data_IF_131304757716
#
_entry.id   IF_131304757716
#
_cell.length_a   1.000
_cell.length_b   1.000
_cell.length_c   1.000
_cell.angle_alpha   90.00
_cell.angle_beta   90.00
_cell.angle_gamma   90.00
#
_symmetry.space_group_name_H-M   'P 1'
#
loop_
_entity.id
_entity.type
_entity.pdbx_description
1 polymer ?
#
# COMPACT_ATOMS: atom_id res chain seq x y z
N UNK A 1 7.11 -2.43 0.85
CA UNK A 1 5.68 -1.77 0.19
C UNK A 1 4.54 -3.28 -0.23
N UNK A 2 3.26 -2.86 0.59
CA UNK A 2 2.12 -3.30 0.14
C UNK A 2 1.29 -2.58 -0.98
N UNK A 3 0.71 -3.69 -1.75
CA UNK A 3 -0.12 -3.21 -2.71
C UNK A 3 -1.10 -2.22 -2.30
N UNK A 4 -2.00 -1.58 -3.13
CA UNK A 4 -3.12 -0.80 -2.45
C UNK A 4 -3.83 -1.89 -2.35
N UNK A 5 -4.22 -2.69 -3.13
CA UNK A 5 -5.10 -4.00 -3.58
C UNK A 5 -4.83 -5.75 -3.83
N UNK A 6 -5.54 -6.45 -3.66
CA UNK A 6 -5.36 -7.58 -4.32
C UNK A 6 -6.20 -7.53 -5.61
N UNK A 7 -7.13 -7.01 -5.93
CA UNK A 7 -7.59 -6.82 -7.05
C UNK A 7 -7.71 -5.40 -7.80
N UNK A 8 -8.00 -5.55 -8.97
CA UNK A 8 -8.07 -3.86 -9.66
C UNK A 8 -9.75 -4.44 -10.88
N UNK A 9 -10.14 -3.04 -10.72
CA UNK A 9 -11.14 -3.53 -11.54
C UNK A 9 -11.31 -1.92 -12.57
N UNK A 10 -11.48 -2.71 -14.40
CA UNK A 10 -11.00 -2.14 -15.27
C UNK A 10 -13.05 -1.79 -15.90
N UNK A 11 -12.78 -0.55 -16.10
CA UNK A 11 -14.12 0.46 -16.57
C UNK A 11 -14.19 0.46 -17.81
N UNK A 12 -15.10 0.09 -18.79
CA UNK A 12 -15.04 0.46 -20.30
C UNK A 12 -16.61 1.77 -20.60
N UNK A 13 -16.27 3.13 -20.68
CA UNK A 13 -17.14 3.97 -20.83
C UNK A 13 -18.33 3.32 -21.11
N UNK A 14 -18.50 3.10 -22.78
CA UNK A 14 -19.47 3.23 -23.46
C UNK A 14 -20.89 2.10 -22.82
N UNK A 15 -20.66 1.65 -22.30
CA UNK A 15 -22.04 0.53 -21.51
C UNK A 15 -22.29 0.47 -20.37
N UNK A 16 -22.62 1.67 -19.77
CA UNK A 16 -22.80 1.72 -18.13
C UNK A 16 -21.73 1.64 -17.07
N UNK A 17 -21.51 2.70 -15.66
CA UNK A 17 -20.39 2.39 -14.98
C UNK A 17 -20.55 0.88 -13.49
N UNK A 18 -21.50 0.01 -14.67
CA UNK A 18 -21.41 -0.87 -13.70
C UNK A 18 -20.70 -2.30 -14.63
N UNK A 19 -20.25 -2.14 -15.76
CA UNK A 19 -20.24 -3.24 -16.95
C UNK A 19 -18.50 -2.74 -16.85
N UNK A 20 -17.71 -3.74 -16.88
CA UNK A 20 -15.84 -4.02 -16.68
C UNK A 20 -15.51 -5.13 -16.36
N UNK A 21 -14.07 -5.30 -16.10
CA UNK A 21 -13.66 -6.97 -15.92
C UNK A 21 -12.74 -6.61 -14.53
N UNK A 22 -12.82 -7.52 -13.47
CA UNK A 22 -11.99 -7.73 -12.46
C UNK A 22 -11.13 -8.29 -13.08
N UNK A 23 -9.96 -7.87 -12.36
CA UNK A 23 -8.38 -8.49 -12.44
C UNK A 23 -7.68 -8.81 -11.05
N UNK A 24 -7.66 -10.15 -10.39
CA UNK A 24 -7.57 -10.78 -9.05
C UNK A 24 -6.22 -11.03 -9.48
N UNK A 25 -5.06 -10.60 -7.78
CA UNK A 25 -4.37 -11.27 -8.11
C UNK A 25 -4.54 -13.11 -7.61
N UNK A 26 -3.85 -13.88 -7.91
CA UNK A 26 -3.97 -15.33 -7.27
C UNK A 26 -2.90 -15.76 -6.62
N UNK A 27 -2.40 -15.44 -5.51
CA UNK A 27 -1.69 -16.03 -4.74
C UNK A 27 -1.32 -17.49 -4.67
N UNK A 28 -2.35 -18.22 -4.58
CA UNK A 28 -2.27 -19.35 -4.60
C UNK A 28 -1.71 -20.48 -6.06
N UNK A 29 -1.87 -19.83 -7.26
CA UNK A 29 -1.54 -20.07 -8.33
C UNK A 29 -0.10 -19.56 -8.73
N UNK A 30 0.53 -18.20 -8.36
CA UNK A 30 1.59 -17.84 -8.50
C UNK A 30 2.47 -18.42 -7.72
N UNK A 31 3.79 -18.10 -8.37
CA UNK A 31 4.86 -18.93 -7.29
C UNK A 31 6.03 -17.70 -7.98
N UNK A 32 5.77 -16.81 -7.40
CA UNK A 32 7.12 -15.53 -7.41
C UNK A 32 8.81 -16.46 -7.45
N UNK A 33 8.94 -17.83 -7.20
CA UNK A 33 10.38 -18.23 -6.67
C UNK A 33 10.53 -19.03 -7.89
N UNK A 34 9.58 -19.02 -8.92
CA UNK A 34 9.97 -19.97 -10.22
C UNK A 34 9.63 -18.75 -11.52
N UNK A 35 9.26 -17.30 -11.15
CA UNK A 35 9.02 -16.49 -11.82
C UNK A 35 7.33 -16.71 -12.67
N UNK A 36 6.29 -17.08 -11.72
CA UNK A 36 5.31 -17.37 -11.83
C UNK A 36 4.07 -16.69 -11.79
N UNK A 37 3.63 -15.77 -12.23
CA UNK A 37 2.27 -14.81 -11.89
C UNK A 37 0.95 -15.52 -12.63
N UNK A 38 0.30 -15.27 -11.63
CA UNK A 38 -1.36 -15.97 -12.19
C UNK A 38 -2.38 -14.37 -11.56
N UNK A 39 -3.23 -14.58 -12.31
CA UNK A 39 -4.40 -13.23 -12.16
C UNK A 39 -5.34 -14.05 -12.13
N UNK A 40 -6.38 -14.17 -11.44
CA UNK A 40 -7.85 -14.51 -11.88
C UNK A 40 -8.90 -13.07 -12.83
N UNK A 41 -9.59 -13.71 -13.87
CA UNK A 41 -9.67 -12.37 -14.59
C UNK A 41 -11.74 -12.98 -14.46
N UNK A 42 -12.50 -11.84 -13.92
CA UNK A 42 -13.89 -12.26 -13.68
C UNK A 42 -14.37 -11.23 -14.23
N UNK A 43 -15.66 -11.48 -14.56
CA UNK A 43 -16.84 -10.27 -15.16
C UNK A 43 -17.34 -9.64 -14.70
N UNK A 44 -17.28 -8.18 -14.40
CA UNK A 44 -18.24 -7.21 -14.23
C UNK A 44 -19.10 -7.01 -14.59
N UNK A 45 -20.36 -7.49 -14.15
CA UNK A 45 -21.64 -7.08 -15.42
C UNK A 45 -21.96 -7.33 -17.00
N UNK A 46 -22.06 -7.03 -17.45
CA UNK A 46 -21.83 -7.07 -19.02
C UNK A 46 -21.23 -7.09 -19.71
N UNK A 47 -19.51 -7.18 -19.43
CA UNK A 47 -18.98 -6.28 -20.66
C UNK A 47 -18.92 -7.53 -21.93
N UNK A 48 -18.88 -7.47 -22.91
CA UNK A 48 -18.74 -8.44 -24.36
C UNK A 48 -17.69 -8.46 -25.25
N UNK A 49 -16.64 -7.43 -24.49
CA UNK A 49 -16.04 -6.92 -25.13
C UNK A 49 -14.32 -6.96 -24.97
N UNK A 50 -13.52 -7.30 -24.03
CA UNK A 50 -12.28 -7.31 -23.47
C UNK A 50 -11.80 -8.25 -24.73
N UNK A 51 -10.84 -7.01 -25.44
CA UNK A 51 -9.76 -7.94 -26.34
C UNK A 51 -8.69 -8.31 -25.78
N UNK A 52 -8.64 -7.32 -25.27
CA UNK A 52 -6.96 -7.73 -24.26
C UNK A 52 -6.67 -7.12 -22.65
N UNK A 53 -5.90 -7.67 -22.38
CA UNK A 53 -5.42 -6.63 -20.64
C UNK A 53 -3.98 -7.13 -20.88
N UNK A 54 -3.41 -6.04 -20.12
CA UNK A 54 -1.79 -6.09 -19.85
C UNK A 54 -1.73 -5.81 -19.02
N UNK A 55 -0.64 -7.05 -18.12
CA UNK A 55 -0.61 -6.52 -16.58
C UNK A 55 0.89 -6.19 -16.64
N UNK A 56 1.19 -4.63 -15.95
CA UNK A 56 2.40 -4.11 -15.65
C UNK A 56 3.34 -4.76 -15.71
N UNK A 57 4.35 -4.62 -15.40
CA UNK A 57 5.93 -4.95 -14.78
C UNK A 57 7.00 -3.61 -14.51
N UNK A 58 6.60 -3.71 -12.77
CA UNK A 58 7.73 -2.90 -12.36
C UNK A 58 9.34 -2.84 -12.56
N UNK A 59 9.67 -2.88 -13.54
CA UNK A 59 11.09 -3.08 -14.22
C UNK A 59 11.35 -1.78 -14.84
N UNK A 60 12.50 -1.45 -14.43
CA UNK A 60 12.97 -0.13 -15.75
C UNK A 60 13.14 -0.08 -16.86
N UNK A 61 13.40 0.58 -18.00
CA UNK A 61 12.96 0.30 -19.20
C UNK A 61 14.29 -0.50 -20.21
N UNK A 62 15.42 -0.98 -19.31
CA UNK A 62 16.15 -1.62 -20.05
C UNK A 62 15.93 -3.02 -19.86
N UNK A 63 14.79 -3.38 -18.78
CA UNK A 63 14.78 -4.43 -18.96
C UNK A 63 14.02 -5.18 -20.05
N UNK A 64 12.59 -4.16 -20.52
CA UNK A 64 11.88 -4.60 -21.39
C UNK A 64 12.70 -4.57 -23.20
N UNK A 65 13.95 -3.71 -22.78
CA UNK A 65 14.89 -4.17 -24.47
C UNK A 65 15.49 -5.67 -24.52
N UNK A 66 15.52 -5.95 -23.56
CA UNK A 66 16.13 -7.35 -22.75
C UNK A 66 14.93 -8.83 -23.11
N UNK A 67 13.53 -8.01 -22.78
CA UNK A 67 12.87 -9.43 -22.67
C UNK A 67 11.74 -9.53 -23.95
N UNK A 68 12.40 -10.84 -24.50
CA UNK A 68 11.63 -11.18 -25.89
C UNK A 68 10.20 -12.00 -25.64
N UNK A 69 9.96 -11.97 -26.61
CA UNK A 69 8.44 -13.11 -26.56
C UNK A 69 8.78 -14.87 -26.18
N UNK A 70 10.13 -14.79 -26.65
CA UNK A 70 10.87 -16.45 -26.35
C UNK A 70 10.80 -16.42 -24.90
N UNK A 71 10.96 -15.14 -24.20
CA UNK A 71 11.44 -14.80 -22.67
C UNK A 71 9.87 -15.14 -21.86
N UNK A 72 9.13 -15.56 -22.27
CA UNK A 72 7.47 -15.54 -21.41
C UNK A 72 7.05 -16.51 -22.08
N UNK A 73 6.02 -17.12 -21.36
CA UNK A 73 5.20 -18.30 -21.39
C UNK A 73 3.78 -18.29 -20.72
N UNK A 74 2.95 -18.01 -21.43
CA UNK A 74 1.43 -17.53 -21.20
C UNK A 74 0.31 -18.81 -21.17
N UNK A 75 -0.36 -19.22 -20.01
CA UNK A 75 -1.22 -20.17 -19.90
C UNK A 75 -2.01 -19.51 -19.36
N UNK A 76 -3.23 -20.50 -19.32
CA UNK A 76 -4.65 -20.71 -18.43
C UNK A 76 -3.98 -21.88 -17.20
N UNK A 77 -4.92 -21.55 -15.89
CA UNK A 77 -5.21 -22.95 -15.04
C UNK A 77 -5.26 -24.05 -15.40
N UNK A 78 -5.77 -24.43 -16.79
CA UNK A 78 -5.75 -25.39 -17.27
C UNK A 78 -4.18 -26.30 -17.82
N UNK A 79 -3.69 -25.55 -18.18
CA UNK A 79 -2.36 -25.71 -18.35
C UNK A 79 -2.31 -25.57 -20.08
N UNK A 80 -3.38 -25.09 -20.60
CA UNK A 80 -3.06 -24.45 -22.26
C UNK A 80 -2.61 -22.54 -22.53
N UNK A 81 -1.83 -22.89 -23.61
CA UNK A 81 -1.01 -21.71 -23.87
C UNK A 81 -2.01 -20.82 -24.52
N UNK A 82 -1.70 -19.71 -24.32
CA UNK A 82 -2.31 -18.49 -24.39
C UNK A 82 -1.39 -17.84 -25.36
N UNK A 83 -1.98 -17.00 -26.49
CA UNK A 83 -1.01 -16.12 -26.88
C UNK A 83 -1.06 -14.46 -26.40
N UNK A 84 0.48 -13.74 -25.59
CA UNK A 84 0.82 -12.96 -25.53
C UNK A 84 2.09 -12.53 -25.75
N UNK A 85 1.55 -11.11 -25.33
CA UNK A 85 2.98 -9.90 -25.78
C UNK A 85 3.60 -9.46 -25.31
N UNK A 86 4.97 -9.27 -25.58
CA UNK A 86 5.38 -7.57 -24.21
C UNK A 86 4.97 -6.26 -25.10
N UNK A 87 4.70 -5.48 -24.23
CA UNK A 87 4.18 -3.84 -24.61
C UNK A 87 5.28 -3.04 -24.16
N UNK A 88 6.24 -2.69 -24.62
CA UNK A 88 7.42 -2.18 -24.45
C UNK A 88 6.77 -0.40 -24.57
N UNK A 89 5.90 -0.12 -25.33
CA UNK A 89 5.85 1.28 -25.55
C UNK A 89 4.14 1.62 -25.80
N UNK A 90 3.56 1.44 -24.51
CA UNK A 90 2.19 1.33 -24.69
C UNK A 90 1.78 2.86 -25.48
N UNK A 91 0.68 2.43 -25.76
CA UNK A 91 -0.44 3.88 -26.49
C UNK A 91 -0.96 4.65 -25.18
N UNK A 92 -1.37 5.41 -25.34
CA UNK A 92 -1.96 6.54 -24.31
C UNK A 92 -3.15 5.84 -23.91
N UNK A 93 -3.29 5.22 -22.64
CA UNK A 93 -4.15 4.58 -21.72
C UNK A 93 -3.89 3.01 -21.63
N UNK A 94 -2.84 2.52 -22.05
CA UNK A 94 -2.17 0.94 -21.61
C UNK A 94 -0.90 0.88 -20.87
N UNK A 95 -0.55 -0.03 -20.09
CA UNK A 95 0.86 0.09 -19.43
C UNK A 95 1.68 -0.87 -19.83
N UNK A 96 2.84 -0.46 -19.54
CA UNK A 96 3.83 -1.72 -20.00
C UNK A 96 4.15 -2.51 -19.68
N UNK A 97 3.93 -4.14 -20.10
CA UNK A 97 4.02 -4.91 -19.08
C UNK A 97 3.32 -6.17 -20.25
N UNK A 98 2.86 -7.24 -19.95
CA UNK A 98 2.22 -8.65 -20.53
C UNK A 98 1.27 -8.49 -21.07
N UNK A 99 0.88 -8.67 -22.35
CA UNK A 99 -0.72 -8.48 -22.56
C UNK A 99 -1.11 -9.73 -23.29
N UNK A 100 -2.30 -9.97 -22.91
CA UNK A 100 -2.82 -11.07 -22.87
C UNK A 100 -4.49 -10.99 -24.27
N UNK A 101 -3.92 -11.84 -25.41
CA UNK A 101 -5.17 -11.45 -25.81
C UNK A 101 -5.41 -13.04 -26.61
N UNK A 102 -6.29 -13.02 -27.54
CA UNK A 102 -7.17 -13.58 -27.91
C UNK A 102 -7.28 -15.14 -27.13
N UNK A 103 -7.70 -15.11 -26.19
CA UNK A 103 -8.34 -15.50 -25.24
C UNK A 103 -9.96 -16.62 -25.87
N UNK A 104 -10.58 -16.55 -26.65
CA UNK A 104 -11.39 -16.91 -27.20
C UNK A 104 -12.54 -16.93 -26.80
N UNK A 105 -13.69 -17.32 -26.98
CA UNK A 105 -15.22 -16.92 -26.25
C UNK A 105 -14.93 -17.39 -24.72
N UNK A 106 -14.37 -16.47 -23.70
CA UNK A 106 -14.60 -16.58 -22.58
C UNK A 106 -15.94 -17.47 -22.25
N UNK A 107 -16.18 -18.28 -22.30
CA UNK A 107 -17.34 -18.85 -21.64
C UNK A 107 -18.38 -18.24 -20.30
N UNK A 108 -19.22 -17.48 -20.39
CA UNK A 108 -19.67 -17.11 -19.03
C UNK A 108 -19.56 -17.84 -18.00
N UNK A 109 -20.10 -19.50 -18.08
CA UNK A 109 -20.17 -20.36 -17.28
C UNK A 109 -18.93 -20.72 -17.01
N UNK A 110 -17.86 -20.45 -17.36
CA UNK A 110 -16.30 -20.73 -16.70
C UNK A 110 -15.43 -19.98 -16.16
N UNK A 111 -16.34 -18.64 -15.80
CA UNK A 111 -15.50 -17.86 -14.65
C UNK A 111 -15.64 -18.15 -13.70
N UNK A 112 -14.57 -17.53 -12.70
CA UNK A 112 -12.84 -16.89 -13.33
C UNK A 112 -12.20 -17.51 -13.62
N UNK A 113 -11.80 -16.90 -15.01
CA UNK A 113 -10.27 -17.45 -15.88
C UNK A 113 -9.31 -17.26 -15.20
N UNK A 114 -8.47 -18.26 -15.07
CA UNK A 114 -7.11 -17.84 -14.35
C UNK A 114 -5.63 -17.99 -15.52
N UNK A 115 -5.38 -16.65 -15.80
CA UNK A 115 -4.04 -15.88 -16.86
C UNK A 115 -2.77 -16.10 -15.92
N UNK A 116 -1.83 -16.75 -16.49
CA UNK A 116 -0.45 -17.01 -16.20
C UNK A 116 0.60 -16.67 -16.86
N UNK A 117 1.50 -15.76 -16.15
CA UNK A 117 2.65 -15.60 -16.91
C UNK A 117 4.06 -16.23 -16.38
N UNK A 118 5.21 -16.73 -16.89
CA UNK A 118 6.23 -17.48 -16.56
C UNK A 118 7.40 -16.70 -17.40
N UNK A 119 8.44 -16.13 -16.39
CA UNK A 119 9.22 -15.43 -17.43
C UNK A 119 10.82 -16.78 -17.24
N UNK A 120 11.21 -17.03 -18.35
CA UNK A 120 12.23 -17.94 -18.68
C UNK A 120 13.36 -17.37 -18.96
N UNK A 121 14.45 -18.26 -18.75
CA UNK A 121 16.22 -16.96 -18.79
C UNK A 121 16.11 -15.66 -18.57
N UNK A 122 15.51 -15.47 -17.35
CA UNK A 122 16.07 -13.83 -16.89
C UNK A 122 17.38 -13.83 -16.10
N UNK A 123 18.51 -13.06 -16.64
CA UNK A 123 19.41 -13.05 -15.72
C UNK A 123 19.15 -12.78 -13.83
N UNK A 124 18.06 -12.11 -13.61
CA UNK A 124 17.70 -11.98 -12.72
C UNK A 124 16.57 -12.16 -11.81
N UNK A 125 16.37 -13.44 -11.20
CA UNK A 125 14.75 -13.67 -10.82
C UNK A 125 13.72 -12.23 -10.15
N UNK A 126 12.92 -12.32 -10.74
CA UNK A 126 11.57 -11.21 -10.81
C UNK A 126 11.24 -11.34 -8.97
N UNK A 127 10.77 -10.06 -8.39
CA UNK A 127 10.32 -10.38 -7.02
C UNK A 127 8.56 -9.76 -7.18
N UNK A 128 7.76 -9.94 -6.28
CA UNK A 128 6.82 -9.53 -5.89
C UNK A 128 6.50 -8.01 -5.92
N UNK A 129 6.25 -7.28 -6.45
CA UNK A 129 6.02 -5.86 -6.30
C UNK A 129 4.87 -5.37 -6.30
N UNK A 130 3.83 -4.14 -7.35
CA UNK A 130 2.86 -3.37 -7.41
C UNK A 130 3.03 -3.25 -8.84
N UNK A 131 1.97 -3.45 -9.57
CA UNK A 131 1.81 -3.38 -10.82
C UNK A 131 0.28 -3.19 -10.84
N UNK A 132 0.16 -2.05 -12.27
CA UNK A 132 -1.01 -1.64 -12.80
C UNK A 132 -1.22 -2.67 -13.57
N UNK A 133 -3.01 -2.17 -13.96
CA UNK A 133 -3.53 -3.16 -14.87
C UNK A 133 -3.92 -2.36 -15.90
N UNK A 134 -4.36 -2.62 -17.46
CA UNK A 134 -5.16 -1.78 -18.25
C UNK A 134 -5.69 -3.21 -18.90
N UNK A 135 -6.51 -2.61 -19.43
CA UNK A 135 -7.75 -3.38 -20.58
C UNK A 135 -7.76 -2.61 -21.55
N UNK A 136 -8.83 -3.09 -22.72
CA UNK A 136 -9.26 -2.81 -23.73
C UNK A 136 -10.58 -3.38 -24.15
N UNK A 137 -11.83 -2.57 -24.42
CA UNK A 137 -12.60 -3.54 -24.76
C UNK A 137 -12.82 -2.33 -26.07
N UNK A 138 -12.94 -2.81 -27.58
CA UNK A 138 -13.39 -2.62 -28.86
C UNK A 138 -12.10 -0.96 -28.63
N UNK A 139 -12.69 -0.08 -28.71
CA UNK A 139 -12.01 1.17 -29.01
C UNK A 139 -11.45 1.77 -27.79
N UNK A 140 -12.01 1.17 -26.41
CA UNK A 140 -11.73 1.90 -25.42
C UNK A 140 -10.88 1.54 -24.16
N UNK A 141 -10.18 1.92 -23.95
CA UNK A 141 -9.09 1.33 -23.19
C UNK A 141 -8.84 1.73 -21.66
N UNK A 142 -8.88 1.05 -20.72
CA UNK A 142 -8.40 1.94 -19.37
C UNK A 142 -7.69 1.20 -17.92
N UNK A 143 -7.27 1.96 -17.53
CA UNK A 143 -6.35 1.71 -16.62
C UNK A 143 -6.93 1.10 -14.94
N UNK A 144 -6.82 0.27 -14.32
CA UNK A 144 -7.32 -0.06 -13.28
C UNK A 144 -6.84 1.04 -11.83
N UNK A 145 -7.63 1.64 -10.90
CA UNK A 145 -8.05 2.59 -10.31
C UNK A 145 -6.48 2.53 -9.26
N UNK A 146 -6.20 1.05 -8.93
CA UNK A 146 -5.75 0.41 -7.73
C UNK A 146 -4.66 -0.50 -8.48
N UNK A 147 -2.81 -0.29 -7.86
CA UNK A 147 -2.51 -1.61 -8.04
C UNK A 147 -2.72 -2.77 -7.86
N UNK A 148 -2.05 -3.86 -8.12
CA UNK A 148 -2.13 -5.40 -7.63
C UNK A 148 -0.85 -5.90 -7.62
N UNK A 149 -0.68 -6.98 -6.42
CA UNK A 149 0.34 -7.93 -6.59
C UNK A 149 0.99 -8.21 -8.45
N UNK A 150 2.40 -8.09 -8.40
CA UNK A 150 2.93 -8.45 -9.93
C UNK A 150 4.25 -8.52 -9.85
N UNK A 151 4.60 -8.98 -10.80
CA UNK A 151 6.40 -8.93 -11.54
C UNK A 151 7.16 -7.72 -11.44
N UNK A 152 8.34 -7.29 -10.42
CA UNK A 152 8.75 -6.35 -10.02
C UNK A 152 10.23 -6.63 -10.15
N UNK A 153 11.27 -5.59 -10.73
CA UNK A 153 12.66 -6.01 -10.70
C UNK A 153 13.52 -5.45 -9.15
N UNK A 154 12.53 -4.87 -8.54
CA UNK A 154 13.04 -4.53 -7.09
C UNK A 154 12.65 -5.20 -6.18
N UNK A 155 13.73 -5.55 -5.60
CA UNK A 155 13.47 -6.44 -4.24
C UNK A 155 13.26 -6.30 -3.28
N UNK A 156 12.23 -7.16 -2.69
CA UNK A 156 10.73 -6.28 -1.61
C UNK A 156 11.90 -5.47 0.04
N UNK A 157 11.91 -4.22 -0.31
CA UNK A 157 12.60 -4.07 0.85
C UNK A 157 12.55 -4.52 2.10
N UNK A 158 13.33 -4.95 2.90
CA UNK A 158 13.75 -6.03 4.22
C UNK A 158 13.46 -4.76 5.28
N UNK A 159 12.23 -4.33 5.80
CA UNK A 159 11.73 -3.89 7.25
C UNK A 159 12.70 -4.90 8.15
N UNK A 160 14.21 -4.10 8.35
CA UNK A 160 14.51 -4.87 9.39
C UNK A 160 13.39 -4.71 10.74
N UNK A 161 12.91 -5.40 10.81
CA UNK A 161 11.90 -5.31 12.32
C UNK A 161 13.38 -5.31 12.73
N UNK A 162 13.71 -5.33 14.01
CA UNK A 162 15.11 -5.15 14.46
C UNK A 162 14.02 -5.39 16.03
N UNK A 163 13.53 -6.93 16.05
CA UNK A 163 13.17 -7.64 17.01
C UNK A 163 13.99 -7.04 18.40
N UNK A 164 14.04 -5.95 19.12
CA UNK A 164 14.79 -6.35 20.49
C UNK A 164 14.70 -7.17 21.59
N UNK A 165 14.84 -8.38 21.55
CA UNK A 165 14.97 -9.76 22.51
C UNK A 165 15.93 -9.34 23.46
N UNK A 166 15.62 -8.53 24.37
CA UNK A 166 16.44 -8.10 25.39
C UNK A 166 16.79 -9.98 26.41
N UNK A 167 17.63 -9.74 25.78
CA UNK A 167 18.31 -11.11 26.20
C UNK A 167 19.35 -10.56 27.18
N UNK A 168 19.00 -10.68 28.76
CA UNK A 168 19.34 -10.73 29.68
C UNK A 168 21.01 -11.78 29.60
N UNK A 169 21.85 -10.64 29.08
CA UNK A 169 23.28 -11.84 28.74
C UNK A 169 24.06 -11.26 30.57
N UNK A 170 23.34 -12.93 31.13
CA UNK A 170 24.71 -13.12 32.41
C UNK A 170 25.84 -13.30 31.79
N UNK A 171 27.06 -12.66 31.69
CA UNK A 171 28.51 -13.23 31.22
C UNK A 171 28.91 -13.72 32.61
N UNK A 172 28.86 -15.22 31.88
CA UNK A 172 29.85 -15.72 33.51
C UNK A 172 31.12 -16.18 32.30
N UNK A 173 31.92 -15.86 33.26
CA UNK A 173 33.75 -16.12 32.70
C UNK A 173 33.75 -17.28 33.09
N UNK A 174 33.60 -18.41 32.49
CA UNK A 174 34.05 -19.86 32.59
C UNK A 174 35.36 -20.02 31.77
N UNK A 175 36.24 -19.97 32.44
CA UNK A 175 37.67 -20.42 32.23
C UNK A 175 37.84 -22.08 31.90
N UNK A 176 38.05 -22.43 30.85
CA UNK A 176 38.71 -23.83 30.94
C UNK A 176 39.30 -24.42 30.04
N UNK A 177 40.49 -24.86 29.84
CA UNK A 177 41.58 -25.72 29.29
C UNK A 177 41.27 -26.69 28.31
N UNK A 178 42.02 -26.66 27.21
CA UNK A 178 42.12 -28.14 26.37
C UNK A 178 41.94 -29.10 26.65
N UNK A 179 41.41 -30.02 26.19
CA UNK A 179 41.82 -31.43 25.75
C UNK A 179 41.00 -32.16 24.38
N UNK A 180 41.81 -33.14 23.28
CA UNK A 180 41.62 -33.50 22.17
C UNK A 180 41.05 -34.87 22.69
N UNK A 181 40.03 -35.72 21.97
CA UNK A 181 39.93 -36.94 21.22
C UNK A 181 38.92 -36.91 20.50
N UNK A 182 39.02 -38.62 19.40
CA UNK A 182 38.40 -38.26 18.63
C UNK A 182 37.43 -39.44 18.26
N UNK A 183 36.92 -39.63 16.98
CA UNK A 183 36.04 -40.54 16.70
C UNK A 183 34.77 -41.21 16.93
N UNK A 184 33.32 -41.27 16.24
CA UNK A 184 32.85 -42.78 15.73
C UNK A 184 31.77 -43.44 16.86
N UNK A 185 30.73 -43.06 15.62
CA UNK A 185 29.58 -43.56 15.38
C UNK A 185 28.62 -44.47 16.47
N UNK A 186 27.26 -44.47 16.14
CA UNK A 186 25.98 -45.52 16.56
C UNK A 186 24.96 -44.51 17.29
N UNK A 187 23.48 -44.16 16.43
CA UNK A 187 22.01 -44.91 16.78
C UNK A 187 21.88 -45.11 18.33
N UNK A 188 20.45 -44.46 18.51
CA UNK A 188 19.24 -45.20 19.37
C UNK A 188 19.41 -44.98 20.63
N UNK A 189 18.60 -44.45 21.70
CA UNK A 189 17.39 -44.83 21.87
C UNK A 189 16.68 -44.20 23.03
N UNK A 190 15.31 -43.77 22.40
CA UNK A 190 14.45 -43.33 23.60
C UNK A 190 14.41 -43.85 25.18
N UNK A 191 14.40 -43.24 26.02
CA UNK A 191 13.98 -43.45 27.47
C UNK A 191 13.98 -42.48 28.43
N UNK A 192 12.17 -41.99 28.64
CA UNK A 192 11.95 -40.88 29.98
C UNK A 192 13.05 -41.64 31.67
N UNK A 193 13.14 -40.05 31.75
CA UNK A 193 13.80 -40.28 33.68
C UNK A 193 13.45 -38.92 34.22
N UNK A 194 11.97 -39.28 34.69
CA UNK A 194 11.85 -38.26 35.93
C UNK A 194 12.65 -37.83 36.63
N UNK A 195 13.61 -36.76 37.31
CA UNK A 195 14.49 -36.38 37.97
C UNK A 195 14.53 -35.18 38.90
N UNK A 196 13.98 -35.52 40.42
CA UNK A 196 13.67 -34.50 41.51
C UNK A 196 14.97 -33.90 41.54
N UNK A 197 14.73 -32.65 41.57
CA UNK A 197 16.06 -31.30 42.01
C UNK A 197 15.89 -30.92 43.15
N UNK A 198 16.91 -31.44 44.12
CA UNK A 198 16.58 -31.06 45.62
C UNK A 198 17.80 -29.78 45.66
N UNK A 199 16.37 -28.79 45.68
CA UNK A 199 17.16 -27.37 46.52
C UNK A 199 17.96 -26.87 47.26
N UNK A 200 19.35 -26.54 47.51
CA UNK A 200 19.79 -26.67 48.29
C UNK A 200 20.52 -25.14 48.68
N UNK A 201 19.45 -24.32 49.45
CA UNK A 201 19.61 -23.19 49.83
C UNK A 201 20.89 -22.59 50.26
N UNK A 202 21.56 -21.93 50.01
CA UNK A 202 22.97 -21.81 50.53
C UNK A 202 22.47 -19.84 50.64
N UNK A 203 22.40 -19.82 52.35
CA UNK A 203 22.78 -18.21 52.72
C UNK A 203 23.96 -17.56 52.67
N UNK A 204 24.19 -16.79 51.56
CA UNK A 204 25.23 -16.24 51.25
C UNK A 204 25.44 -14.54 51.98
N UNK A 205 25.38 -14.38 52.96
CA UNK A 205 25.64 -13.13 53.79
C UNK A 205 26.91 -12.13 53.33
N UNK A 206 26.11 -11.25 52.44
CA UNK A 206 26.78 -10.27 51.28
C UNK A 206 27.21 -9.00 52.26
N UNK A 207 28.36 -8.12 52.85
CA UNK A 207 28.49 -6.85 53.39
C UNK A 207 28.41 -6.04 52.62
N UNK A 208 27.43 -5.74 52.68
CA UNK A 208 27.04 -3.82 52.03
C UNK A 208 28.20 -2.83 51.85
N UNK A 209 29.04 -2.52 51.24
CA UNK A 209 29.87 -1.48 50.66
C UNK A 209 29.09 -0.19 49.92
N UNK A 210 28.48 0.65 51.24
CA UNK A 210 28.22 1.86 50.71
C UNK A 210 28.92 2.42 49.82
N UNK A 211 28.96 2.36 48.47
CA UNK A 211 29.29 3.60 47.75
C UNK A 211 28.50 4.24 46.94
N UNK A 212 28.44 5.41 47.67
CA UNK A 212 28.27 6.72 46.93
C UNK A 212 28.59 7.03 45.14
N UNK A 213 27.72 6.78 44.43
CA UNK A 213 28.33 7.00 43.19
C UNK A 213 27.31 7.88 42.96
N UNK A 214 27.56 9.47 42.57
CA UNK A 214 26.98 10.54 42.12
C UNK A 214 27.25 9.66 40.81
N UNK A 215 25.35 9.36 40.12
CA UNK A 215 25.72 9.07 38.69
C UNK A 215 25.62 10.22 38.05
N UNK A 216 26.54 10.69 37.30
CA UNK A 216 26.37 11.79 36.27
C UNK A 216 25.20 11.44 35.00
N UNK A 217 23.73 12.33 35.48
CA UNK A 217 22.52 11.21 34.59
C UNK A 217 23.30 12.46 33.49
N UNK A 218 23.45 11.36 32.31
CA UNK A 218 23.30 11.33 30.57
C UNK A 218 21.74 12.09 30.77
N UNK A 219 21.80 13.61 29.83
CA UNK A 219 21.00 14.09 29.21
C UNK A 219 20.11 13.02 28.48
N UNK A 220 18.32 12.62 28.99
CA UNK A 220 18.01 11.79 27.94
C UNK A 220 17.76 12.50 26.74
N UNK A 221 17.82 12.18 25.51
CA UNK A 221 17.46 12.85 24.75
C UNK A 221 16.24 12.89 24.34
N UNK A 222 15.24 14.29 24.39
CA UNK A 222 14.17 14.56 24.26
C UNK A 222 13.58 14.39 22.25
N UNK A 223 13.55 13.02 21.98
CA UNK A 223 13.54 12.73 20.34
C UNK A 223 11.88 13.67 20.13
N UNK A 224 12.06 14.54 18.69
CA UNK A 224 10.99 14.73 18.69
C UNK A 224 10.52 13.44 17.34
N UNK A 225 9.04 13.29 17.52
CA UNK A 225 8.69 12.07 16.56
C UNK A 225 7.27 12.38 16.14
N UNK A 226 7.07 11.87 14.89
CA UNK A 226 5.79 11.82 14.09
C UNK A 226 5.17 11.27 13.35
N UNK A 227 3.84 11.24 13.41
CA UNK A 227 3.07 10.41 12.36
C UNK A 227 2.93 11.08 10.85
N UNK A 228 2.73 9.69 9.72
CA UNK A 228 1.86 10.86 8.64
C UNK A 228 1.35 9.69 8.45
N UNK A 229 -0.17 10.27 8.11
CA UNK A 229 -1.54 9.67 7.58
C UNK A 229 -1.90 10.13 6.25
N UNK A 230 -2.66 9.34 6.10
CA UNK A 230 -3.22 9.43 4.12
C UNK A 230 -4.65 10.26 4.97
N UNK A 231 -5.20 11.21 4.10
CA UNK A 231 -6.68 11.49 4.77
C UNK A 231 -7.29 11.36 3.08
N UNK A 232 -8.58 10.75 3.24
CA UNK A 232 -8.90 10.59 1.90
C UNK A 232 -10.30 11.49 1.68
N UNK A 233 -10.63 12.75 1.00
CA UNK A 233 -11.44 13.25 0.82
C UNK A 233 -12.57 12.68 -0.21
N UNK A 234 -13.70 12.37 0.38
CA UNK A 234 -14.74 12.24 -0.26
C UNK A 234 -15.88 13.05 -1.16
N UNK A 235 -15.72 14.30 -1.46
CA UNK A 235 -16.68 15.41 -1.62
C UNK A 235 -17.38 15.08 -2.94
N UNK A 236 -18.90 15.48 -1.97
CA UNK A 236 -20.13 15.83 -3.59
C UNK A 236 -20.22 16.94 -3.95
N UNK A 237 -20.20 16.89 -4.99
CA UNK A 237 -20.25 18.64 -5.86
C UNK A 237 -21.62 18.73 -6.05
N UNK A 238 -22.40 19.95 -5.11
CA UNK A 238 -23.84 20.29 -5.49
C UNK A 238 -23.44 22.01 -5.21
N UNK A 239 -23.83 22.36 -6.40
CA UNK A 239 -24.27 21.67 -7.84
C UNK A 239 -23.09 21.18 -8.76
N UNK A 240 -22.79 19.95 -9.78
CA UNK A 240 -21.94 19.72 -10.40
C UNK A 240 -21.05 20.28 -10.88
N UNK A 241 -19.37 20.03 -11.04
CA UNK A 241 -18.61 20.43 -11.53
C UNK A 241 -18.52 19.64 -12.94
N UNK A 242 -17.99 21.01 -14.09
CA UNK A 242 -18.41 21.55 -15.52
C UNK A 242 -16.41 21.10 -15.81
N UNK A 243 -16.67 19.61 -16.02
CA UNK A 243 -15.26 19.26 -17.21
C UNK A 243 -13.87 18.99 -15.51
N UNK A 244 -12.78 18.60 -16.43
CA UNK A 244 -11.56 18.29 -15.30
C UNK A 244 -11.08 19.51 -15.49
N UNK A 245 -10.87 20.14 -16.45
CA UNK A 245 -9.94 21.51 -16.59
C UNK A 245 -10.23 22.79 -15.06
N UNK A 246 -11.32 22.49 -14.61
CA UNK A 246 -11.85 23.87 -13.87
C UNK A 246 -11.58 23.54 -12.69
N UNK A 247 -10.94 22.17 -12.20
CA UNK A 247 -10.90 22.09 -10.62
C UNK A 247 -10.03 21.75 -10.18
N UNK A 248 -9.55 22.81 -9.21
CA UNK A 248 -8.36 23.29 -8.27
C UNK A 248 -8.63 22.83 -6.97
N UNK A 249 -7.88 22.68 -5.93
CA UNK A 249 -8.17 21.68 -4.85
C UNK A 249 -7.02 22.57 -3.77
N UNK A 250 -7.20 22.95 -2.20
CA UNK A 250 -5.80 22.75 -1.36
C UNK A 250 -6.48 22.35 -0.36
N UNK A 251 -5.26 21.60 0.39
CA UNK A 251 -5.88 21.43 1.67
C UNK A 251 -4.76 22.01 2.68
N UNK A 252 -5.22 22.38 3.87
CA UNK A 252 -4.83 22.75 5.21
C UNK A 252 -5.37 22.70 6.69
N UNK A 253 -4.63 23.21 7.57
CA UNK A 253 -5.13 22.83 8.73
C UNK A 253 -5.64 23.80 9.27
N UNK A 254 -7.01 23.99 8.96
CA UNK A 254 -7.92 25.37 9.88
C UNK A 254 -7.61 25.24 11.51
N UNK A 255 -7.25 24.15 12.38
CA UNK A 255 -7.03 24.18 13.43
C UNK A 255 -5.98 23.09 13.81
N UNK A 256 -4.78 23.80 14.98
CA UNK A 256 -3.58 22.90 15.42
C UNK A 256 -3.84 21.58 16.05
N UNK A 257 -3.39 20.33 14.97
CA UNK A 257 -3.76 18.92 15.39
C UNK A 257 -3.16 19.18 17.59
N UNK A 258 -3.99 18.43 18.17
CA UNK A 258 -4.18 18.37 19.47
C UNK A 258 -3.67 16.90 20.14
N UNK A 259 -3.07 16.91 21.59
CA UNK A 259 -2.56 15.46 21.64
C UNK A 259 -4.48 15.04 22.59
N UNK A 260 -4.81 13.79 22.52
CA UNK A 260 -5.85 13.42 22.45
C UNK A 260 -5.95 12.41 23.91
N UNK A 261 -4.66 12.24 23.63
CA UNK A 261 -4.96 10.75 25.01
C UNK A 261 -3.00 10.39 24.68
N UNK A 262 -2.79 9.97 26.05
CA UNK A 262 -1.22 9.29 26.44
C UNK A 262 -1.15 7.56 27.08
N UNK A 263 -0.94 7.07 26.19
CA UNK A 263 -0.58 5.63 27.03
C UNK A 263 0.65 5.32 27.18
N UNK A 264 0.79 4.13 27.63
CA UNK A 264 2.26 3.64 27.93
C UNK A 264 2.33 3.11 26.19
N UNK A 265 3.66 3.77 25.86
CA UNK A 265 4.87 3.54 24.67
C UNK A 265 3.66 4.16 22.91
N UNK A 266 2.48 4.91 23.44
CA UNK A 266 1.79 5.21 22.13
C UNK A 266 1.26 6.89 22.73
N UNK A 267 1.27 7.58 21.85
CA UNK A 267 0.46 9.07 21.89
C UNK A 267 -0.16 8.91 20.81
N UNK A 268 -1.66 9.52 20.86
CA UNK A 268 -2.70 9.93 20.40
C UNK A 268 -2.89 10.82 19.54
N UNK A 269 -2.93 11.61 18.45
CA UNK A 269 -2.98 13.07 18.29
C UNK A 269 -3.95 12.85 17.35
N UNK A 270 -5.22 13.75 17.41
CA UNK A 270 -6.12 13.86 16.52
C UNK A 270 -6.54 15.74 16.06
N UNK A 271 -6.83 15.54 14.92
CA UNK A 271 -7.21 17.21 14.66
C UNK A 271 -7.79 17.16 12.94
N UNK A 272 -8.25 18.01 12.74
CA UNK A 272 -8.79 17.99 11.59
C UNK A 272 -8.17 18.79 10.34
N UNK A 273 -8.55 18.76 9.03
CA UNK A 273 -8.48 19.17 7.95
C UNK A 273 -9.08 19.59 6.82
N UNK A 274 -8.94 20.92 6.46
CA UNK A 274 -9.97 21.80 5.36
C UNK A 274 -9.75 21.86 3.74
N UNK A 275 -10.18 20.76 3.15
CA UNK A 275 -10.34 21.17 1.78
C UNK A 275 -11.10 22.43 1.53
N UNK A 276 -10.37 22.93 0.26
CA UNK A 276 -11.39 24.27 -0.54
C UNK A 276 -10.97 23.61 -1.77
N UNK A 277 -11.97 23.42 -2.16
CA UNK A 277 -12.67 23.05 -3.63
C UNK A 277 -13.19 24.08 -4.31
N UNK A 278 -12.65 24.57 -5.24
CA UNK A 278 -13.19 25.80 -6.41
C UNK A 278 -13.54 24.91 -7.76
N UNK A 279 -14.07 25.42 -8.58
CA UNK A 279 -14.51 24.43 -9.49
C UNK A 279 -15.52 25.44 -10.33
N UNK A 280 -15.86 25.20 -11.69
CA UNK A 280 -16.62 26.05 -12.28
C UNK A 280 -18.25 24.46 -12.28
N UNK A 281 -19.05 25.42 -11.84
CA UNK A 281 -20.49 25.10 -12.30
C UNK A 281 -21.45 25.44 -12.92
N UNK A 282 -23.08 25.23 -13.43
CA UNK A 282 -23.90 25.71 -14.39
C UNK A 282 -24.66 26.17 -12.67
N UNK A 283 -24.77 27.38 -13.59
CA UNK A 283 -26.31 27.99 -12.63
C UNK A 283 -27.69 28.14 -13.64
N UNK A 284 -28.08 27.21 -12.87
CA UNK A 284 -29.61 27.40 -13.59
C UNK A 284 -30.57 28.83 -13.34
N UNK A 285 -30.20 29.32 -12.89
CA UNK A 285 -31.01 30.61 -12.24
C UNK A 285 -30.64 31.65 -13.29
N UNK A 286 -29.60 31.79 -13.74
CA UNK A 286 -28.53 32.76 -14.71
C UNK A 286 -28.24 31.65 -16.17
N UNK A 287 -28.55 30.98 -16.33
CA UNK A 287 -28.21 29.93 -17.69
C UNK A 287 -26.78 29.87 -18.11
N UNK A 288 -25.56 30.50 -17.02
CA UNK A 288 -24.30 30.55 -17.31
C UNK A 288 -23.76 29.64 -16.06
N UNK A 289 -22.64 29.43 -16.41
CA UNK A 289 -21.22 28.84 -15.81
C UNK A 289 -20.67 29.92 -15.13
N UNK A 290 -20.42 29.49 -13.77
CA UNK A 290 -19.43 30.28 -12.77
C UNK A 290 -18.71 29.77 -11.99
N UNK A 291 -17.60 30.29 -11.01
CA UNK A 291 -16.59 29.49 -10.72
C UNK A 291 -17.93 29.66 -8.98
N UNK A 292 -17.78 28.11 -8.13
CA UNK A 292 -17.86 28.29 -7.07
C UNK A 292 -16.90 27.56 -6.00
N UNK A 293 -16.96 27.44 -4.86
CA UNK A 293 -16.11 27.18 -3.53
C UNK A 293 -16.94 26.70 -2.62
N UNK A 294 -16.16 25.28 -2.35
CA UNK A 294 -17.05 24.98 -1.26
C UNK A 294 -15.87 24.18 -0.35
N UNK A 295 -16.35 23.86 0.20
CA UNK A 295 -15.16 23.69 1.85
C UNK A 295 -15.59 22.02 2.16
N UNK A 296 -14.70 21.27 2.63
CA UNK A 296 -14.80 19.89 3.11
C UNK A 296 -13.84 19.70 4.57
N UNK A 297 -14.14 18.71 5.40
CA UNK A 297 -13.20 18.78 6.35
C UNK A 297 -13.60 17.20 6.99
N UNK A 298 -12.54 16.61 6.89
CA UNK A 298 -11.92 15.72 6.97
C UNK A 298 -11.44 15.08 8.37
N UNK A 299 -11.34 14.77 9.74
CA UNK A 299 -10.99 14.52 11.04
C UNK A 299 -10.02 13.65 10.49
N UNK A 300 -8.97 13.19 11.21
CA UNK A 300 -7.78 12.56 11.36
C UNK A 300 -7.68 12.04 12.67
N UNK A 301 -6.69 10.38 12.72
CA UNK A 301 -5.95 10.48 14.16
C UNK A 301 -5.22 9.65 14.27
N UNK A 302 -4.06 9.43 14.39
CA UNK A 302 -2.73 9.32 14.32
C UNK A 302 -1.76 8.58 15.54
N UNK A 303 -1.26 7.55 15.56
CA UNK A 303 -0.66 7.12 16.72
C UNK A 303 0.81 7.61 16.67
N UNK A 304 1.63 7.41 17.73
CA UNK A 304 2.97 7.41 17.64
C UNK A 304 3.62 7.14 18.51
N UNK A 305 4.71 6.31 18.38
CA UNK A 305 5.26 5.38 19.27
C UNK A 305 6.18 5.87 20.24
N UNK A 306 6.35 5.91 21.05
CA UNK A 306 7.02 6.58 22.36
C UNK A 306 7.34 5.66 23.45
N UNK A 307 8.50 4.96 23.48
CA UNK A 307 8.95 4.14 24.45
C UNK A 307 8.94 5.30 25.94
N UNK A 308 8.97 6.18 26.02
CA UNK A 308 9.38 6.92 26.98
C UNK A 308 7.91 7.69 27.40
N UNK A 309 6.64 7.26 26.66
CA UNK A 309 5.08 7.60 26.69
C UNK A 309 4.55 6.73 28.42
N UNK A 310 4.29 7.01 29.03
CA UNK A 310 3.53 6.88 30.06
C UNK A 310 1.86 7.27 30.74
N UNK A 311 1.14 6.91 30.98
CA UNK A 311 -0.44 7.42 31.49
C UNK A 311 -0.08 8.78 31.71
N UNK A 312 -0.57 9.67 31.46
CA UNK A 312 -0.47 11.30 31.58
C UNK A 312 0.72 11.80 31.46
N UNK A 313 1.68 11.56 30.91
CA UNK A 313 2.78 12.19 30.76
C UNK A 313 2.68 12.99 29.36
N UNK A 314 3.12 14.56 29.92
CA UNK A 314 3.08 15.60 28.92
C UNK A 314 3.41 15.71 27.91
N UNK A 315 2.58 15.77 26.64
CA UNK A 315 2.68 16.18 25.34
C UNK A 315 3.07 17.00 24.75
N UNK A 316 3.10 17.74 23.50
CA UNK A 316 2.94 18.82 22.74
C UNK A 316 3.08 18.40 21.25
N UNK A 317 2.40 19.11 20.78
CA UNK A 317 2.46 19.06 18.66
C UNK A 317 3.35 20.11 18.44
N UNK A 318 4.73 19.73 18.24
CA UNK A 318 6.06 20.27 17.34
C UNK A 318 5.63 21.01 16.18
N UNK A 319 5.11 20.53 15.36
CA UNK A 319 4.61 20.61 14.22
C UNK A 319 4.10 19.59 13.12
N UNK A 320 3.56 20.64 12.11
CA UNK A 320 2.17 19.92 11.15
C UNK A 320 2.70 20.33 10.01
N UNK A 321 2.12 19.81 9.16
CA UNK A 321 2.36 20.23 7.66
C UNK A 321 1.18 18.84 6.78
N UNK A 322 1.21 19.85 5.60
CA UNK A 322 0.54 18.49 4.39
C UNK A 322 2.17 18.67 3.84
N UNK A 323 2.50 17.04 3.66
CA UNK A 323 3.60 16.58 2.63
C UNK A 323 3.51 16.24 1.33
N UNK A 324 2.09 15.83 0.41
CA UNK A 324 1.12 15.82 -0.69
C UNK A 324 0.61 16.01 -0.97
N UNK A 325 -0.28 17.05 -1.58
CA UNK A 325 -1.68 17.25 -2.32
C UNK A 325 -1.61 16.36 -3.40
N UNK A 326 -2.91 15.36 -3.04
CA UNK A 326 -3.25 14.11 -4.21
C UNK A 326 -3.90 15.02 -5.64
N UNK A 327 -3.49 14.07 -6.64
CA UNK A 327 -4.36 14.81 -7.92
C UNK A 327 -5.89 14.54 -7.82
N UNK A 328 -6.92 15.12 -7.71
CA UNK A 328 -8.48 15.34 -7.87
C UNK A 328 -9.18 14.01 -9.12
N UNK A 329 -9.49 13.33 -8.39
CA UNK A 329 -10.25 12.13 -9.49
C UNK A 329 -11.71 12.95 -9.54
N UNK A 330 -12.68 13.23 -10.71
CA UNK A 330 -13.86 13.29 -10.41
C UNK A 330 -14.63 12.44 -10.61
N UNK A 331 -15.83 11.60 -10.24
CA UNK A 331 -16.55 10.45 -10.51
C UNK A 331 -17.53 11.14 -10.46
N UNK A 332 -18.62 10.34 -11.46
CA UNK A 332 -20.26 9.79 -10.91
C UNK A 332 -20.26 11.42 -12.42
N UNK A 333 -20.34 10.66 -13.28
CA UNK A 333 -20.27 11.76 -14.97
C UNK A 333 -22.09 11.82 -15.12
N UNK A 334 -22.02 12.50 -15.75
CA UNK A 334 -23.49 12.53 -16.50
C UNK A 334 -23.21 13.94 -17.14
N UNK A 335 -24.36 14.62 -17.65
CA UNK A 335 -24.98 15.54 -18.93
C UNK A 335 -25.80 16.29 -18.81
N UNK A 336 -25.80 18.08 -18.53
CA UNK A 336 -26.57 19.06 -18.14
C UNK A 336 -27.13 19.96 -19.60
N UNK A 337 -28.24 19.76 -20.13
CA UNK A 337 -28.72 21.04 -21.19
C UNK A 337 -28.02 22.67 -20.56
N UNK A 338 -27.50 22.76 -21.52
CA UNK A 338 -27.84 24.53 -21.50
C UNK A 338 -28.68 25.34 -21.76
N UNK A 339 -28.94 26.67 -21.86
CA UNK A 339 -29.44 27.22 -22.37
C UNK A 339 -29.78 27.60 -23.68
N UNK A 340 -28.68 27.19 -24.25
CA UNK A 340 -28.15 27.02 -26.14
C UNK A 340 -29.07 25.65 -26.08
N UNK A 341 -29.28 24.28 -26.06
CA UNK A 341 -29.57 23.20 -26.06
C UNK A 341 -28.06 22.20 -26.35
N UNK A 342 -27.13 22.80 -25.99
CA UNK A 342 -25.67 21.87 -26.02
C UNK A 342 -25.78 21.36 -24.76
N UNK A 343 -25.14 20.05 -24.78
CA UNK A 343 -25.07 19.11 -23.99
C UNK A 343 -23.53 19.38 -23.20
N UNK A 344 -23.46 20.06 -21.71
CA UNK A 344 -22.64 20.13 -20.97
C UNK A 344 -22.12 18.78 -20.25
N UNK A 345 -20.80 17.89 -20.18
CA UNK A 345 -20.25 16.87 -19.34
C UNK A 345 -19.72 17.35 -18.26
N UNK A 346 -20.69 16.33 -17.16
CA UNK A 346 -20.55 17.13 -15.16
C UNK A 346 -19.98 15.51 -15.19
N UNK A 347 -19.39 16.22 -13.15
CA UNK A 347 -19.60 15.54 -12.60
C UNK A 347 -19.77 15.76 -11.17
N UNK A 348 -20.08 14.86 -10.24
CA UNK A 348 -21.24 15.11 -8.80
C UNK A 348 -20.34 14.92 -8.06
N UNK A 349 -19.25 14.14 -8.00
CA UNK A 349 -18.28 13.61 -7.00
C UNK A 349 -16.65 14.03 -7.43
N UNK A 350 -15.70 14.30 -6.32
CA UNK A 350 -14.71 14.31 -6.31
C UNK A 350 -14.00 13.47 -5.12
N UNK A 351 -12.74 12.95 -5.38
CA UNK A 351 -12.02 11.88 -4.51
C UNK A 351 -10.53 12.61 -4.75
N UNK A 352 -9.89 12.54 -3.94
CA UNK A 352 -8.73 13.14 -3.48
C UNK A 352 -7.93 12.48 -1.98
N UNK A 353 -6.83 11.85 -2.56
CA UNK A 353 -6.11 11.38 -1.18
C UNK A 353 -4.84 12.10 -1.05
N UNK A 354 -5.00 12.96 0.09
CA UNK A 354 -3.26 13.66 0.69
C UNK A 354 -2.65 13.07 1.82
N UNK A 355 -1.44 13.48 1.78
CA UNK A 355 -0.74 13.16 2.72
C UNK A 355 -0.17 14.17 4.04
N UNK A 356 -0.67 14.01 4.97
CA UNK A 356 -0.42 15.34 6.29
C UNK A 356 0.65 14.37 7.26
N UNK A 357 1.32 15.16 7.74
CA UNK A 357 2.82 14.87 8.82
C UNK A 357 2.42 15.50 10.25
N UNK A 358 2.53 15.14 11.53
CA UNK A 358 2.16 15.68 12.70
C UNK A 358 3.36 15.14 13.27
N UNK A 359 4.04 16.07 13.91
CA UNK A 359 4.86 16.32 15.37
C UNK A 359 4.98 16.28 16.81
N UNK A 360 5.11 15.49 17.76
CA UNK A 360 5.25 15.72 18.75
C UNK A 360 6.61 15.73 19.59
N UNK A 361 6.76 16.07 20.89
CA UNK A 361 7.57 16.19 21.48
C UNK A 361 7.12 15.84 23.35
N UNK A 362 7.77 15.12 23.98
CA UNK A 362 7.79 15.07 25.32
C UNK A 362 7.82 16.55 26.37
N UNK A 363 6.87 17.31 27.01
CA UNK A 363 7.26 18.80 27.96
C UNK A 363 8.04 17.63 29.02
N UNK A 364 9.41 18.34 29.40
CA UNK A 364 10.04 18.38 30.30
C UNK A 364 9.00 19.63 31.44
N UNK A 365 8.16 18.99 32.89
CA UNK A 365 7.69 19.54 33.67
C UNK A 365 8.77 19.97 34.59
N UNK A 366 8.69 21.52 34.59
CA UNK A 366 9.96 22.82 35.45
C UNK A 366 10.11 22.06 36.61
#
# INVERSE_FOLDING_TARGET
>A
MACESNSTTLFFPNNQAVNGWSVTYNAMASDPVNNRFCYDVDVVGNPQDLSHFTVGIDCPPEFFLNLTEDNIICTLSTGEEVDCDVVRTPPTGEVAGIKFENFGDLDRDNLPVTFCVTFIDLEQPLFLGCVEVSGKAGQEADIGDETIPGPSCTPPMTTTTTTSSTTSTTSTTSSTSSTSTTSSSTTSTTSTTSTTSTTTTSTSTTSTTSTSSTTTVCPIPNPQTCCQVIVEFKTQLVPPALTADGVSTRIYFSEAPTIEDVCPEKVIVCGKVTKEITYTMFDEELGMFRENTIYDEEPFQCFIDRDDANEDDPFEVVGYAVLCEGTPRLQNRGTIETTNNETAQVHWKLIEKDVIKVCIRKIELP
#
